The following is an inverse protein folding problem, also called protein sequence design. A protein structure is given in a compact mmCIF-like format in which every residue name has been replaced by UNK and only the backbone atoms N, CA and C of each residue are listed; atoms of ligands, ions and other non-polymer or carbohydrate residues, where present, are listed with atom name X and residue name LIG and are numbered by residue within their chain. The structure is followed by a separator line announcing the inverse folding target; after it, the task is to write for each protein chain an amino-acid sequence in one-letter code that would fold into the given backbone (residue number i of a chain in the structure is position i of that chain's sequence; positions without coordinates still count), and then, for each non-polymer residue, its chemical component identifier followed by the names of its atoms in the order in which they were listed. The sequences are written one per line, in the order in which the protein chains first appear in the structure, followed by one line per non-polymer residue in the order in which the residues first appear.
data_IF_400265482981
#
_entry.id   IF_400265482981
#
_cell.length_a   1.000
_cell.length_b   1.000
_cell.length_c   1.000
_cell.angle_alpha   90.00
_cell.angle_beta   90.00
_cell.angle_gamma   90.00
#
_symmetry.space_group_name_H-M   'P 1'
#
loop_
_entity.id
_entity.type
_entity.pdbx_description
1 polymer ?
#
# COMPACT_ATOMS: atom_id res chain seq x y z
N UNK A 1 -68.22 -55.56 -10.30
CA UNK A 1 -66.86 -54.19 -9.51
C UNK A 1 -66.31 -53.61 -10.81
N UNK A 2 -67.30 -52.65 -11.24
CA UNK A 2 -67.15 -51.87 -12.42
C UNK A 2 -66.61 -50.60 -11.81
N UNK A 3 -65.18 -50.12 -12.95
CA UNK A 3 -65.08 -48.82 -12.36
C UNK A 3 -64.58 -48.51 -13.65
N UNK A 4 -64.63 -48.13 -14.90
CA UNK A 4 -64.19 -47.44 -16.33
C UNK A 4 -63.27 -46.32 -15.83
N UNK A 5 -61.95 -46.49 -16.27
CA UNK A 5 -60.87 -44.73 -16.46
C UNK A 5 -61.76 -43.81 -17.23
N UNK A 6 -61.58 -42.78 -17.22
CA UNK A 6 -62.04 -41.42 -17.73
C UNK A 6 -61.01 -41.24 -19.18
N UNK A 7 -61.61 -40.88 -19.69
CA UNK A 7 -61.15 -40.83 -21.46
C UNK A 7 -60.05 -39.58 -21.31
N UNK A 8 -59.00 -39.99 -22.16
CA UNK A 8 -58.04 -39.41 -22.18
C UNK A 8 -58.67 -38.09 -23.36
N UNK A 9 -58.67 -36.63 -22.54
CA UNK A 9 -58.52 -35.19 -23.66
C UNK A 9 -57.35 -34.57 -24.53
N UNK A 10 -57.46 -35.34 -25.63
CA UNK A 10 -56.39 -34.93 -26.86
C UNK A 10 -56.64 -33.42 -26.84
N UNK A 11 -55.67 -32.66 -26.56
CA UNK A 11 -55.43 -31.07 -26.73
C UNK A 11 -54.89 -31.01 -28.27
N UNK A 12 -55.72 -29.91 -29.10
CA UNK A 12 -54.76 -29.47 -30.81
C UNK A 12 -53.43 -28.96 -30.29
N UNK A 13 -53.01 -29.20 -31.47
CA UNK A 13 -51.71 -28.16 -31.60
C UNK A 13 -51.68 -26.50 -31.46
N UNK A 14 -50.88 -25.95 -30.86
CA UNK A 14 -50.92 -24.16 -30.80
C UNK A 14 -50.36 -23.94 -32.49
N UNK A 15 -51.26 -23.08 -32.46
CA UNK A 15 -50.97 -22.25 -34.10
C UNK A 15 -49.50 -21.37 -34.15
N UNK A 16 -48.93 -21.54 -35.59
CA UNK A 16 -47.94 -20.35 -35.36
C UNK A 16 -48.17 -19.17 -35.91
N UNK A 17 -47.38 -18.60 -35.24
CA UNK A 17 -47.48 -16.95 -35.65
C UNK A 17 -46.57 -16.78 -37.00
N UNK A 18 -46.30 -15.61 -37.67
CA UNK A 18 -45.67 -15.46 -39.17
C UNK A 18 -44.70 -14.94 -38.46
N UNK A 19 -43.75 -15.13 -39.13
CA UNK A 19 -42.35 -14.33 -39.25
C UNK A 19 -42.12 -13.42 -40.21
N UNK A 20 -41.41 -12.20 -39.69
CA UNK A 20 -41.06 -11.06 -40.24
C UNK A 20 -39.98 -11.45 -41.49
N UNK A 21 -40.34 -10.63 -42.14
CA UNK A 21 -39.47 -10.64 -44.15
C UNK A 21 -38.15 -9.88 -43.28
N UNK A 22 -37.34 -11.08 -44.62
CA UNK A 22 -35.70 -10.97 -44.14
C UNK A 22 -35.26 -9.73 -45.63
N UNK A 23 -33.80 -9.14 -45.41
CA UNK A 23 -33.09 -8.43 -45.93
C UNK A 23 -32.24 -9.30 -46.46
N UNK A 24 -31.81 -8.95 -47.85
CA UNK A 24 -30.60 -9.62 -48.42
C UNK A 24 -29.07 -9.57 -48.49
N UNK A 25 -28.14 -10.29 -48.40
CA UNK A 25 -26.73 -9.56 -49.59
C UNK A 25 -25.94 -11.03 -48.55
N UNK A 26 -25.52 -12.14 -49.63
CA UNK A 26 -24.16 -12.70 -49.92
C UNK A 26 -23.73 -12.31 -51.28
N UNK A 27 -22.63 -11.14 -51.13
CA UNK A 27 -21.50 -11.72 -52.22
C UNK A 27 -20.38 -11.36 -51.79
N UNK A 28 -19.31 -12.51 -51.85
CA UNK A 28 -18.03 -12.41 -51.18
C UNK A 28 -17.17 -11.79 -52.58
N UNK A 29 -16.12 -11.41 -52.13
CA UNK A 29 -14.48 -11.24 -52.88
C UNK A 29 -14.38 -9.54 -52.98
N UNK A 30 -13.44 -9.27 -52.06
CA UNK A 30 -12.32 -8.37 -52.60
C UNK A 30 -11.27 -8.77 -51.74
N UNK A 31 -10.15 -9.46 -52.04
CA UNK A 31 -8.95 -8.89 -51.14
C UNK A 31 -8.26 -7.31 -52.07
N UNK A 32 -8.23 -7.03 -51.09
CA UNK A 32 -6.44 -6.22 -51.20
C UNK A 32 -6.59 -4.66 -50.45
N UNK A 33 -5.25 -4.51 -49.33
CA UNK A 33 -4.60 -3.51 -49.22
C UNK A 33 -5.47 -2.16 -48.20
N UNK A 34 -5.21 -2.65 -46.94
CA UNK A 34 -4.99 -1.36 -46.05
C UNK A 34 -4.03 -1.63 -45.28
N UNK A 35 -3.39 -1.41 -45.38
CA UNK A 35 -2.29 -0.88 -44.07
C UNK A 35 -2.29 -0.92 -42.44
N UNK A 36 -2.47 -1.13 -41.38
CA UNK A 36 -2.48 -1.14 -39.95
C UNK A 36 -2.64 0.26 -39.68
N UNK A 37 -3.65 1.12 -39.39
CA UNK A 37 -4.30 1.84 -38.86
C UNK A 37 -3.53 1.69 -37.17
N UNK A 38 -2.37 2.19 -36.50
CA UNK A 38 -1.83 2.13 -35.54
C UNK A 38 -3.05 3.05 -34.43
N UNK A 39 -3.80 2.02 -33.91
CA UNK A 39 -4.95 2.36 -32.75
C UNK A 39 -3.31 2.83 -31.87
N UNK A 40 -3.39 3.75 -31.72
CA UNK A 40 -2.46 4.97 -30.47
C UNK A 40 -3.28 4.18 -29.07
N UNK A 41 -3.37 3.03 -28.57
CA UNK A 41 -3.80 2.86 -26.78
C UNK A 41 -3.17 3.72 -26.64
N UNK A 42 -3.10 5.24 -25.90
CA UNK A 42 -2.14 6.29 -25.11
C UNK A 42 -3.60 6.83 -24.61
N UNK A 43 -3.90 6.91 -23.73
CA UNK A 43 -4.52 8.00 -23.15
C UNK A 43 -5.70 7.40 -22.00
N UNK A 44 -5.51 6.95 -20.84
CA UNK A 44 -6.54 7.02 -20.01
C UNK A 44 -5.69 7.97 -18.55
N UNK A 45 -5.89 9.22 -18.72
CA UNK A 45 -5.81 10.48 -17.90
C UNK A 45 -5.28 11.25 -16.72
N UNK A 46 -4.21 11.57 -16.73
CA UNK A 46 -3.96 12.88 -15.64
C UNK A 46 -2.78 13.12 -15.66
N UNK A 47 -1.79 12.07 -15.23
CA UNK A 47 -0.60 12.32 -15.08
C UNK A 47 0.75 12.05 -16.57
N UNK A 48 0.06 12.64 -17.54
CA UNK A 48 1.06 12.97 -18.73
C UNK A 48 2.56 12.91 -18.25
N UNK A 49 3.19 12.69 -18.77
CA UNK A 49 4.43 12.33 -18.43
C UNK A 49 5.07 13.59 -17.32
N UNK A 50 6.02 13.24 -16.65
CA UNK A 50 6.89 14.26 -15.83
C UNK A 50 8.00 15.29 -16.82
N UNK A 51 7.23 16.85 -16.52
CA UNK A 51 8.37 16.78 -17.22
C UNK A 51 9.93 16.68 -16.86
N UNK A 52 10.66 17.20 -17.78
CA UNK A 52 11.78 16.64 -18.49
C UNK A 52 13.09 17.18 -17.20
N UNK A 53 12.59 18.36 -17.02
CA UNK A 53 13.12 19.53 -15.47
C UNK A 53 12.97 18.60 -14.25
N UNK A 54 11.78 17.88 -13.93
CA UNK A 54 11.34 17.54 -12.80
C UNK A 54 12.51 16.85 -12.16
N UNK A 55 12.72 17.65 -11.25
CA UNK A 55 13.77 16.30 -10.41
C UNK A 55 13.63 16.77 -8.64
N UNK A 56 14.34 15.73 -7.92
CA UNK A 56 14.38 16.10 -6.28
C UNK A 56 15.29 16.91 -6.23
N UNK A 57 14.90 17.95 -5.65
CA UNK A 57 15.67 19.17 -5.05
C UNK A 57 16.86 18.83 -4.08
N UNK A 58 17.81 19.48 -4.73
CA UNK A 58 19.36 19.60 -3.80
C UNK A 58 19.41 19.46 -2.77
N UNK A 59 20.36 18.92 -2.21
CA UNK A 59 20.41 19.07 -0.31
C UNK A 59 20.44 20.77 -0.15
N UNK A 60 20.96 21.34 -0.86
CA UNK A 60 21.59 22.75 -0.22
C UNK A 60 20.26 23.91 -0.99
N UNK A 61 18.96 22.94 -1.54
CA UNK A 61 17.93 24.16 -2.07
C UNK A 61 17.21 23.99 -0.82
N UNK A 62 16.52 24.96 -0.76
CA UNK A 62 15.16 25.52 0.26
C UNK A 62 14.29 24.25 0.25
N UNK A 63 13.68 24.25 1.79
CA UNK A 63 13.10 23.00 1.90
C UNK A 63 11.47 23.80 1.59
N UNK A 64 10.74 22.73 1.06
CA UNK A 64 9.57 23.26 0.90
C UNK A 64 8.29 22.57 1.68
N UNK A 65 7.78 23.66 2.51
CA UNK A 65 6.74 23.12 3.71
C UNK A 65 5.36 23.28 2.86
N UNK A 66 4.53 22.55 2.52
CA UNK A 66 3.10 22.93 2.08
C UNK A 66 2.16 23.03 3.22
N UNK A 67 1.57 24.11 3.65
CA UNK A 67 0.78 24.62 4.73
C UNK A 67 -0.96 24.21 3.74
N UNK A 68 -1.49 23.54 4.50
CA UNK A 68 -2.83 23.12 4.52
C UNK A 68 -3.83 23.49 5.36
N UNK A 69 -5.07 24.21 4.68
CA UNK A 69 -6.10 25.03 5.63
C UNK A 69 -7.60 24.02 5.28
N UNK A 70 -8.11 23.88 5.53
CA UNK A 70 -9.58 23.45 5.18
C UNK A 70 -10.65 24.48 6.60
N UNK A 71 -11.27 24.71 5.66
CA UNK A 71 -12.50 25.47 6.53
C UNK A 71 -13.22 24.38 8.13
N UNK A 72 -12.78 24.89 9.39
CA UNK A 72 -13.39 24.27 9.88
C UNK A 72 -12.82 23.06 10.80
N UNK A 73 -11.44 23.07 10.46
CA UNK A 73 -10.31 21.88 10.85
C UNK A 73 -9.14 22.63 10.94
N UNK A 74 -8.42 21.84 11.72
CA UNK A 74 -6.64 22.14 11.92
C UNK A 74 -5.95 22.45 11.05
N UNK A 75 -4.90 23.29 11.29
CA UNK A 75 -4.00 23.99 9.87
C UNK A 75 -3.43 22.37 9.94
N UNK A 76 -2.66 22.27 8.78
CA UNK A 76 -2.15 21.22 8.57
C UNK A 76 -0.19 21.26 7.76
N UNK A 77 0.65 21.13 8.04
CA UNK A 77 1.96 21.08 7.57
C UNK A 77 2.81 20.41 7.06
N UNK A 78 2.86 19.71 5.74
CA UNK A 78 3.17 18.54 5.57
C UNK A 78 4.73 18.75 4.28
N UNK A 79 5.98 18.48 5.05
CA UNK A 79 7.26 18.54 4.27
C UNK A 79 7.44 17.98 3.04
N UNK A 80 7.88 18.81 2.26
CA UNK A 80 7.63 18.04 0.56
C UNK A 80 8.90 18.03 -0.12
N UNK A 81 9.99 17.87 0.68
CA UNK A 81 11.34 18.01 0.79
C UNK A 81 11.68 16.76 0.35
N UNK A 82 13.02 16.64 -0.84
CA UNK A 82 13.20 15.18 -1.41
C UNK A 82 12.37 14.05 -2.02
N UNK A 83 11.56 15.03 -2.46
CA UNK A 83 10.10 14.58 -3.64
C UNK A 83 10.59 15.39 -4.51
N UNK A 84 10.46 14.68 -6.23
CA UNK A 84 10.65 15.17 -7.06
C UNK A 84 9.17 15.48 -7.87
N UNK A 85 7.88 15.17 -7.26
CA UNK A 85 6.18 15.35 -7.04
C UNK A 85 5.84 14.98 -6.24
N UNK A 86 4.97 15.31 -5.68
CA UNK A 86 3.32 15.06 -4.93
C UNK A 86 2.04 14.95 -5.73
N UNK A 87 1.30 13.86 -5.67
CA UNK A 87 0.10 13.93 -5.82
C UNK A 87 -1.10 14.67 -4.76
N UNK A 88 -1.91 15.58 -5.11
CA UNK A 88 -3.16 16.06 -3.91
C UNK A 88 -4.24 15.40 -4.91
N UNK A 89 -4.61 15.32 -3.51
CA UNK A 89 -6.19 14.43 -3.68
C UNK A 89 -7.28 14.13 -2.54
N UNK A 90 -8.69 13.93 -3.14
CA UNK A 90 -9.00 13.54 -1.64
C UNK A 90 -9.05 11.71 -1.54
N UNK A 91 -8.53 11.14 -2.26
CA UNK A 91 -8.17 9.66 -2.03
C UNK A 91 -6.63 9.37 -3.00
N UNK A 92 -5.89 10.24 -2.46
CA UNK A 92 -4.51 9.68 -2.91
C UNK A 92 -3.83 8.90 -1.72
N UNK A 93 -3.02 7.81 -2.51
CA UNK A 93 -2.67 6.67 -1.06
C UNK A 93 -0.92 7.80 -0.73
N UNK A 94 -0.14 7.46 -0.18
CA UNK A 94 1.11 7.80 0.10
C UNK A 94 2.08 7.29 -0.85
N UNK A 95 3.04 8.59 -1.30
CA UNK A 95 3.78 9.57 -0.65
C UNK A 95 2.70 10.82 -1.20
N UNK A 96 1.58 10.41 -1.75
CA UNK A 96 0.30 11.83 -1.84
C UNK A 96 0.03 12.31 -0.48
N UNK A 97 -0.52 13.53 -0.79
CA UNK A 97 -1.14 14.46 0.13
C UNK A 97 -2.33 14.53 -0.04
N UNK A 98 -3.35 13.78 0.86
CA UNK A 98 -4.92 13.56 0.97
C UNK A 98 -5.29 14.94 1.50
N UNK A 99 -5.61 15.79 0.41
CA UNK A 99 -6.89 16.96 0.69
C UNK A 99 -8.22 16.34 1.32
N UNK A 100 -8.80 17.69 2.16
CA UNK A 100 -9.95 17.44 3.29
C UNK A 100 -11.28 17.97 2.55
N UNK A 101 -11.04 18.58 1.51
CA UNK A 101 -12.21 19.60 1.11
C UNK A 101 -12.98 18.34 0.39
N UNK A 102 -14.41 18.39 0.70
CA UNK A 102 -15.30 17.95 0.11
C UNK A 102 -15.67 17.73 -1.26
N UNK A 103 -15.16 19.68 -2.13
CA UNK A 103 -15.32 19.71 -3.33
C UNK A 103 -13.59 18.90 -4.25
N UNK A 104 -13.05 18.44 -3.38
CA UNK A 104 -11.55 18.19 -3.69
C UNK A 104 -11.86 16.69 -4.54
N UNK A 105 -11.50 16.37 -5.77
CA UNK A 105 -11.50 15.24 -6.76
C UNK A 105 -10.58 14.15 -6.10
N UNK A 106 -10.54 12.78 -6.62
CA UNK A 106 -9.87 11.63 -6.05
C UNK A 106 -8.07 11.89 -5.97
N UNK A 107 -8.00 12.66 -7.52
CA UNK A 107 -6.60 12.67 -7.70
C UNK A 107 -7.04 14.36 -8.49
N UNK A 108 -6.60 15.44 -8.07
CA UNK A 108 -7.19 16.46 -8.23
C UNK A 108 -6.04 17.16 -9.01
N UNK A 109 -4.47 17.66 -8.10
CA UNK A 109 -3.44 18.18 -8.76
C UNK A 109 -2.52 17.64 -8.41
N UNK A 110 -1.38 17.74 -9.21
CA UNK A 110 0.28 17.28 -8.74
C UNK A 110 1.36 18.76 -8.69
N UNK A 111 2.26 18.75 -7.61
CA UNK A 111 3.10 19.59 -7.56
C UNK A 111 4.52 18.65 -8.15
N UNK A 112 5.17 19.34 -9.47
CA UNK A 112 6.29 18.81 -9.47
C UNK A 112 7.93 19.88 -8.86
N UNK A 113 8.87 19.06 -8.86
CA UNK A 113 9.89 20.34 -8.19
C UNK A 113 10.73 20.25 -9.28
N UNK A 114 11.93 21.06 -9.28
CA UNK A 114 13.35 21.29 -10.12
C UNK A 114 14.50 21.25 -8.72
N UNK A 115 15.57 20.93 -9.78
CA UNK A 115 16.46 20.60 -8.89
C UNK A 115 16.77 21.90 -7.55
N UNK A 116 16.44 23.11 -8.56
CA UNK A 116 16.62 24.26 -7.48
C UNK A 116 15.86 24.14 -6.20
N UNK A 117 14.98 23.41 -6.24
CA UNK A 117 13.70 23.30 -4.82
C UNK A 117 12.53 24.40 -5.47
N UNK A 118 12.54 24.63 -6.86
CA UNK A 118 11.32 25.66 -7.18
C UNK A 118 10.06 24.69 -7.78
N UNK A 119 8.57 24.84 -7.11
CA UNK A 119 7.47 24.21 -7.02
C UNK A 119 6.46 24.50 -8.38
N UNK A 120 6.30 24.07 -9.08
CA UNK A 120 4.76 23.93 -9.94
C UNK A 120 3.69 23.18 -9.59
N UNK A 121 3.00 23.77 -10.01
CA UNK A 121 1.13 22.81 -9.44
C UNK A 121 0.31 22.34 -10.95
N UNK A 122 -0.09 21.45 -11.57
CA UNK A 122 -0.71 20.97 -11.90
C UNK A 122 -2.27 20.61 -11.58
N UNK A 123 -3.31 20.90 -12.15
CA UNK A 123 -4.79 20.54 -12.13
C UNK A 123 -4.66 19.25 -13.13
N UNK A 124 -5.55 17.85 -12.07
CA UNK A 124 -5.35 17.15 -13.18
C UNK A 124 -6.70 16.74 -13.87
N UNK A 125 -7.19 17.91 -14.17
CA UNK A 125 -8.67 17.61 -15.08
C UNK A 125 -9.91 17.70 -13.22
N UNK A 126 -9.61 17.93 -12.46
CA UNK A 126 -10.44 17.94 -11.21
C UNK A 126 -12.17 18.83 -11.57
N UNK A 127 -12.93 18.09 -11.02
CA UNK A 127 -14.07 18.14 -10.98
C UNK A 127 -14.41 19.81 -10.88
N UNK A 128 -13.96 20.60 -9.76
CA UNK A 128 -14.16 21.30 -9.46
C UNK A 128 -13.44 22.68 -9.98
N UNK A 129 -12.18 22.47 -10.31
CA UNK A 129 -11.29 22.95 -10.72
C UNK A 129 -10.09 23.21 -9.33
N UNK A 130 -8.72 23.28 -9.82
CA UNK A 130 -7.79 24.25 -8.94
C UNK A 130 -7.77 25.75 -9.29
N UNK A 131 -7.94 26.39 -8.40
CA UNK A 131 -7.42 28.19 -8.43
C UNK A 131 -6.54 28.48 -7.82
N UNK A 132 -5.94 29.55 -8.26
CA UNK A 132 -4.62 30.39 -7.96
C UNK A 132 -4.84 32.00 -7.79
N UNK A 133 -4.79 32.22 -6.44
CA UNK A 133 -5.27 33.59 -6.23
C UNK A 133 -7.09 34.02 -6.94
N UNK A 134 -7.20 32.85 -6.27
CA UNK A 134 -9.05 33.16 -6.78
C UNK A 134 -9.63 32.66 -8.53
N UNK A 135 -8.45 32.65 -9.15
CA UNK A 135 -8.48 32.35 -10.49
C UNK A 135 -8.48 31.14 -11.11
N UNK A 136 -9.18 30.61 -11.22
CA UNK A 136 -9.55 29.32 -12.20
C UNK A 136 -8.21 28.71 -12.81
N UNK A 137 -7.06 28.08 -12.59
CA UNK A 137 -6.02 27.54 -13.57
C UNK A 137 -6.88 26.59 -14.89
N UNK A 138 -6.13 26.58 -15.63
CA UNK A 138 -6.31 25.47 -17.22
C UNK A 138 -6.16 24.40 -17.12
N UNK A 139 -6.51 23.30 -17.03
CA UNK A 139 -6.46 21.76 -16.08
C UNK A 139 -5.24 21.38 -17.10
N UNK A 140 -4.59 20.07 -16.97
CA UNK A 140 -3.33 19.66 -17.55
C UNK A 140 -2.16 20.67 -18.04
N UNK A 141 -2.29 22.45 -17.30
CA UNK A 141 -1.41 22.91 -17.92
C UNK A 141 -0.69 23.63 -16.24
N UNK A 142 0.84 23.54 -16.56
CA UNK A 142 2.13 23.92 -15.84
C UNK A 142 1.55 25.25 -14.93
N UNK A 143 1.85 25.64 -13.72
CA UNK A 143 1.80 27.09 -13.39
C UNK A 143 2.73 27.23 -12.21
N UNK A 144 4.09 28.00 -12.42
CA UNK A 144 4.89 27.94 -11.19
C UNK A 144 4.06 28.60 -9.71
N UNK A 145 4.45 27.48 -9.09
CA UNK A 145 3.97 28.03 -7.44
C UNK A 145 4.81 28.81 -6.54
N UNK A 146 5.28 29.94 -6.54
CA UNK A 146 5.47 30.83 -5.61
C UNK A 146 4.83 31.04 -4.15
N UNK A 147 5.64 30.78 -2.79
CA UNK A 147 5.62 30.72 -1.57
C UNK A 147 4.32 31.84 -1.22
N UNK A 148 4.45 33.38 -1.72
CA UNK A 148 2.81 34.07 -1.52
C UNK A 148 1.68 33.66 -2.29
N UNK A 149 1.48 32.83 -3.13
CA UNK A 149 0.05 32.62 -4.09
C UNK A 149 -0.22 31.43 -3.52
N UNK A 150 -1.87 31.46 -2.87
CA UNK A 150 -2.64 31.12 -2.93
C UNK A 150 -2.96 30.09 -3.46
N UNK A 151 -3.40 28.61 -3.17
CA UNK A 151 -4.35 28.19 -4.02
C UNK A 151 -5.27 27.13 -3.67
N UNK A 152 -6.26 27.80 -4.30
CA UNK A 152 -7.78 26.65 -3.79
C UNK A 152 -7.72 25.57 -4.61
N UNK A 153 -8.27 23.79 -3.77
CA UNK A 153 -8.70 22.61 -4.77
C UNK A 153 -10.63 22.83 -4.60
N UNK A 154 -10.80 22.88 -5.23
CA UNK A 154 -12.31 23.44 -5.40
C UNK A 154 -13.06 24.25 -5.37
N UNK A 155 -14.49 24.27 -5.07
CA UNK A 155 -15.27 24.97 -4.84
C UNK A 155 -15.66 25.57 -3.50
N UNK A 156 -15.59 26.66 -3.03
CA UNK A 156 -16.46 27.09 -1.60
C UNK A 156 -17.61 26.38 -1.52
N UNK A 157 -18.03 26.22 -0.23
CA UNK A 157 -17.27 26.22 1.21
C UNK A 157 -16.47 25.32 1.91
N UNK A 158 -16.74 23.91 0.53
CA UNK A 158 -15.92 23.00 0.87
C UNK A 158 -14.61 22.21 0.52
N UNK A 159 -13.79 23.20 0.32
CA UNK A 159 -12.58 23.23 -0.72
C UNK A 159 -11.31 23.07 0.67
N UNK A 160 -9.98 22.81 -0.22
CA UNK A 160 -9.07 23.10 0.58
C UNK A 160 -8.14 24.53 0.23
N UNK A 161 -7.53 25.19 1.24
CA UNK A 161 -6.28 26.25 0.65
C UNK A 161 -5.48 26.16 1.55
N UNK A 162 -4.06 26.22 0.27
CA UNK A 162 -2.59 25.96 0.42
C UNK A 162 -1.91 26.84 0.07
N UNK A 163 -1.20 26.98 0.77
CA UNK A 163 0.04 28.01 0.37
C UNK A 163 1.30 27.32 0.89
N UNK A 164 2.82 27.64 -0.20
CA UNK A 164 3.80 27.16 0.37
C UNK A 164 4.89 27.50 0.72
N UNK A 165 5.75 27.14 2.17
CA UNK A 165 6.75 28.56 2.78
C UNK A 165 8.02 27.15 1.82
N UNK A 166 9.17 28.34 2.45
CA UNK A 166 10.50 28.15 1.89
C UNK A 166 11.07 28.24 3.41
N UNK A 167 11.66 27.30 3.42
CA UNK A 167 12.79 26.97 4.77
C UNK A 167 14.17 26.69 4.85
N UNK A 168 14.98 27.28 5.46
CA UNK A 168 16.33 26.72 5.48
C UNK A 168 16.73 24.95 5.03
N UNK A 169 17.60 24.94 4.06
CA UNK A 169 18.09 23.50 4.00
C UNK A 169 18.56 22.81 5.73
N UNK A 170 18.57 21.84 5.43
CA UNK A 170 18.71 20.83 6.82
C UNK A 170 20.40 21.36 6.91
N UNK A 171 20.59 22.04 7.91
CA UNK A 171 22.49 21.58 8.05
C UNK A 171 22.66 19.91 8.30
N UNK A 172 23.33 19.50 7.75
CA UNK A 172 24.19 18.82 7.75
C UNK A 172 25.00 18.63 8.62
N UNK A 173 24.15 17.57 10.21
CA UNK A 173 25.52 17.27 11.25
C UNK A 173 26.50 16.10 10.15
N UNK A 174 27.75 16.68 10.43
CA UNK A 174 28.68 16.13 9.76
C UNK A 174 28.71 14.65 10.30
N UNK A 175 27.98 13.85 8.79
CA UNK A 175 28.32 12.85 8.79
C UNK A 175 29.89 12.09 8.15
N UNK A 176 31.18 11.61 8.71
CA UNK A 176 31.91 11.41 8.98
C UNK A 176 32.12 10.43 7.63
N UNK A 177 32.60 10.73 6.30
CA UNK A 177 32.48 9.89 5.17
C UNK A 177 34.00 8.41 5.60
N UNK A 178 33.08 7.45 4.72
CA UNK A 178 33.68 6.53 5.17
C UNK A 178 34.95 6.35 4.36
N UNK A 179 36.17 6.07 5.62
CA UNK A 179 37.41 5.70 5.48
C UNK A 179 37.95 4.44 4.36
N UNK A 180 38.83 5.58 3.17
CA UNK A 180 39.28 4.49 2.34
C UNK A 180 40.38 3.78 2.51
N UNK A 181 40.60 2.37 1.99
CA UNK A 181 41.10 0.73 2.16
C UNK A 181 42.68 1.40 2.76
N UNK A 182 43.13 0.74 3.49
CA UNK A 182 44.36 0.62 3.64
C UNK A 182 45.48 0.18 3.16
N UNK A 183 46.59 0.61 2.92
CA UNK A 183 47.75 0.15 2.74
C UNK A 183 49.04 0.56 3.34
N UNK A 184 50.43 0.00 3.00
CA UNK A 184 50.76 -0.67 4.41
C UNK A 184 52.04 0.21 5.22
N UNK A 185 52.32 -0.03 6.45
CA UNK A 185 52.96 0.57 7.47
C UNK A 185 54.68 0.88 7.45
N UNK A 186 54.86 2.18 7.47
CA UNK A 186 56.73 2.43 7.60
C UNK A 186 56.36 3.57 8.75
N UNK A 187 57.20 3.05 9.54
CA UNK A 187 58.32 3.53 10.76
C UNK A 187 58.35 4.66 11.66
N UNK A 188 58.20 4.36 12.92
CA UNK A 188 58.49 4.78 13.88
C UNK A 188 58.14 6.12 14.22
N UNK A 189 57.76 6.59 15.61
CA UNK A 189 58.66 7.22 16.75
C UNK A 189 57.55 7.79 17.40
N UNK A 190 57.17 7.19 19.09
CA UNK A 190 57.02 8.23 19.84
C UNK A 190 58.67 9.06 20.22
N UNK A 191 58.00 10.07 21.84
CA UNK A 191 57.07 9.85 22.98
C UNK A 191 57.17 11.51 22.77
N UNK A 192 56.16 11.72 23.81
CA UNK A 192 55.88 12.58 25.29
C UNK A 192 54.19 12.56 25.31
N UNK A 193 53.64 12.39 26.37
CA UNK A 193 53.77 11.50 27.40
C UNK A 193 53.33 13.38 28.23
N UNK A 194 52.60 13.06 29.56
CA UNK A 194 51.66 14.39 30.82
C UNK A 194 50.28 14.89 30.32
N UNK A 195 49.46 15.07 30.78
CA UNK A 195 49.06 14.82 32.47
C UNK A 195 47.38 15.05 32.62
N UNK A 196 47.22 14.30 33.64
CA UNK A 196 45.90 14.22 34.90
C UNK A 196 45.23 15.64 34.41
N UNK A 197 43.97 15.56 34.95
CA UNK A 197 43.20 15.46 36.62
C UNK A 197 42.00 14.98 36.12
N UNK A 198 41.25 14.24 36.65
CA UNK A 198 39.90 14.19 36.82
C UNK A 198 39.39 15.51 38.03
N UNK A 199 38.03 15.45 37.91
CA UNK A 199 37.11 16.61 39.36
C UNK A 199 35.80 16.21 38.46
N UNK A 200 34.69 15.53 39.28
CA UNK A 200 33.79 15.90 40.37
C UNK A 200 32.74 16.74 39.70
N UNK A 201 31.53 16.72 39.72
CA UNK A 201 30.06 16.41 40.94
C UNK A 201 29.75 18.37 40.38
N UNK A 202 28.22 18.01 40.68
CA UNK A 202 26.90 17.53 41.18
C UNK A 202 25.60 18.01 40.42
N UNK A 203 24.99 17.28 39.90
CA UNK A 203 23.35 16.89 40.67
C UNK A 203 22.44 18.48 41.39
N UNK A 204 22.10 18.93 40.80
CA UNK A 204 20.46 19.34 41.55
C UNK A 204 19.16 19.05 41.12
N UNK A 205 18.45 18.30 41.74
CA UNK A 205 17.15 18.75 41.97
C UNK A 205 15.98 19.47 41.28
N UNK A 206 14.96 19.44 40.87
CA UNK A 206 14.02 20.30 40.50
C UNK A 206 12.80 19.77 39.80
N UNK A 207 11.75 18.80 41.20
CA UNK A 207 10.49 18.69 41.22
C UNK A 207 9.69 19.72 41.40
N UNK A 208 8.74 19.61 40.36
CA UNK A 208 7.47 20.62 40.88
C UNK A 208 6.13 20.25 40.56
N UNK A 209 5.33 19.03 41.48
CA UNK A 209 3.85 18.74 40.89
C UNK A 209 2.88 19.94 41.37
N UNK A 210 1.81 19.98 40.65
CA UNK A 210 0.72 19.22 40.50
C UNK A 210 -0.47 20.27 40.15
N UNK A 211 -1.36 19.83 39.03
CA UNK A 211 -2.77 19.89 39.84
C UNK A 211 -3.85 19.14 39.21
N UNK A 212 -4.67 18.51 40.10
CA UNK A 212 -5.51 17.50 39.54
C UNK A 212 -6.93 17.89 39.23
N UNK A 213 -7.74 17.49 38.68
CA UNK A 213 -9.45 17.61 39.04
C UNK A 213 -9.91 16.08 37.90
N UNK A 214 -10.67 15.70 38.63
CA UNK A 214 -10.58 14.43 38.35
C UNK A 214 -12.63 14.31 37.81
N UNK A 215 -12.67 12.93 37.08
CA UNK A 215 -13.88 12.33 37.20
C UNK A 215 -14.31 11.05 36.09
N UNK A 216 -14.71 10.19 37.01
CA UNK A 216 -15.56 8.49 36.24
C UNK A 216 -14.59 7.49 36.26
N UNK A 217 -15.37 6.16 36.43
CA UNK A 217 -14.66 5.05 35.94
C UNK A 217 -14.44 4.56 35.14
N UNK A 218 -13.29 4.44 34.48
CA UNK A 218 -12.88 3.58 33.15
C UNK A 218 -13.61 2.81 32.58
N UNK A 219 -14.41 2.98 31.76
CA UNK A 219 -14.80 2.18 30.41
C UNK A 219 -13.75 1.17 29.57
N UNK A 220 -13.39 0.27 30.04
CA UNK A 220 -12.52 -0.24 28.83
C UNK A 220 -12.86 0.09 27.20
N UNK A 221 -11.58 1.05 26.99
CA UNK A 221 -12.03 1.04 25.49
C UNK A 221 -11.84 0.15 24.38
N UNK A 222 -13.25 0.01 23.61
CA UNK A 222 -13.19 -0.75 22.67
C UNK A 222 -11.86 -0.71 21.55
N UNK A 223 -11.68 -1.63 21.70
CA UNK A 223 -10.55 -1.94 20.69
C UNK A 223 -11.26 -2.35 19.05
N UNK A 224 -10.40 -1.28 18.36
CA UNK A 224 -10.79 -1.88 16.99
C UNK A 224 -10.39 -3.22 15.99
N UNK A 225 -11.23 -4.06 15.58
CA UNK A 225 -10.91 -5.01 14.94
C UNK A 225 -10.27 -4.82 13.37
N UNK A 226 -10.38 -4.17 13.17
CA UNK A 226 -9.41 -3.74 11.92
C UNK A 226 -7.94 -3.24 12.04
N UNK A 227 -7.86 -1.80 12.59
CA UNK A 227 -6.37 -1.84 12.99
C UNK A 227 -5.53 -1.38 14.39
N UNK A 228 -7.08 -2.08 15.25
CA UNK A 228 -6.51 -2.45 16.69
C UNK A 228 -5.91 -1.49 17.61
N UNK A 229 -6.12 -0.33 17.18
CA UNK A 229 -6.36 0.95 17.46
C UNK A 229 -7.25 1.39 18.62
N UNK A 230 -6.88 1.71 19.66
CA UNK A 230 -8.30 2.67 20.83
C UNK A 230 -9.46 3.21 19.98
N UNK A 231 -10.00 2.91 19.37
CA UNK A 231 -11.24 3.18 19.12
C UNK A 231 -11.81 2.33 18.25
N UNK A 232 -13.12 2.08 18.76
CA UNK A 232 -14.39 1.52 18.07
C UNK A 232 -14.12 1.07 16.10
N UNK A 233 -14.80 -0.25 16.14
CA UNK A 233 -14.18 -1.02 15.17
C UNK A 233 -14.82 0.34 13.58
N UNK A 234 -15.95 0.65 13.65
CA UNK A 234 -16.54 1.68 12.94
C UNK A 234 -15.97 2.79 12.89
N UNK A 235 -15.10 3.50 13.70
CA UNK A 235 -14.65 4.46 13.52
C UNK A 235 -13.24 4.40 13.36
N UNK A 236 -12.89 2.95 13.19
CA UNK A 236 -11.43 3.22 11.87
C UNK A 236 -10.55 3.89 11.20
N UNK A 237 -10.16 4.71 11.99
CA UNK A 237 -9.08 6.25 10.68
C UNK A 237 -8.39 5.26 9.72
N UNK A 238 -8.12 4.28 9.51
CA UNK A 238 -7.40 3.36 8.53
C UNK A 238 -8.63 2.59 7.49
N UNK A 239 -9.98 2.69 7.83
CA UNK A 239 -10.71 1.24 7.30
C UNK A 239 -11.90 2.00 7.76
N UNK A 240 -12.79 2.86 6.70
CA UNK A 240 -13.59 3.53 7.25
C UNK A 240 -15.20 3.17 6.53
N UNK A 241 -14.94 2.11 5.63
CA UNK A 241 -16.26 1.36 4.73
C UNK A 241 -16.83 0.20 6.22
N UNK A 242 -17.94 -0.30 6.09
CA UNK A 242 -18.19 -1.69 6.33
C UNK A 242 -17.20 -2.47 5.44
N UNK A 243 -17.13 -3.61 6.25
CA UNK A 243 -16.96 -5.11 5.37
C UNK A 243 -17.63 -5.01 4.07
N UNK A 244 -17.40 -4.24 3.31
CA UNK A 244 -18.32 -3.88 2.18
C UNK A 244 -17.86 -5.18 0.93
N UNK A 245 -18.35 -6.31 0.53
CA UNK A 245 -18.52 -6.89 -0.52
C UNK A 245 -17.76 -6.81 -1.36
N UNK A 246 -16.70 -7.45 -1.32
CA UNK A 246 -15.66 -7.64 -2.40
C UNK A 246 -16.13 -8.85 -3.10
N UNK A 247 -15.84 -9.35 -3.84
CA UNK A 247 -16.27 -10.60 -5.00
C UNK A 247 -15.31 -11.56 -4.11
N UNK A 248 -14.98 -11.19 -3.62
CA UNK A 248 -14.02 -12.30 -2.54
C UNK A 248 -14.45 -12.68 -1.34
N UNK A 249 -15.57 -11.62 -0.60
CA UNK A 249 -15.96 -11.63 0.33
C UNK A 249 -18.11 -11.93 0.16
N UNK A 250 -18.39 -12.06 -1.25
CA UNK A 250 -19.45 -12.66 -1.61
C UNK A 250 -19.02 -13.85 -2.46
N UNK A 251 -18.16 -14.50 -2.88
CA UNK A 251 -18.46 -16.01 -3.35
C UNK A 251 -18.93 -17.02 -2.60
N UNK A 252 -19.13 -16.69 -1.44
CA UNK A 252 -19.79 -17.69 -0.59
C UNK A 252 -21.40 -17.82 0.41
N UNK A 253 -21.95 -16.54 -0.05
CA UNK A 253 -23.47 -16.55 -0.12
C UNK A 253 -23.89 -17.69 -0.74
N UNK A 254 -23.51 -18.71 -0.54
CA UNK A 254 -24.86 -20.01 -0.95
C UNK A 254 -24.37 -20.92 -1.37
N UNK A 255 -22.47 -21.35 -1.79
CA UNK A 255 -21.85 -22.38 -2.01
C UNK A 255 -21.49 -22.69 -1.18
N UNK A 256 -21.52 -24.40 -1.25
CA UNK A 256 -21.39 -25.34 -0.47
C UNK A 256 -19.56 -25.33 -0.12
N UNK A 257 -18.57 -24.76 -0.46
CA UNK A 257 -16.88 -24.98 -0.18
C UNK A 257 -16.57 -24.11 -1.64
N UNK A 258 -15.39 -23.32 -1.23
CA UNK A 258 -14.59 -22.59 -2.25
C UNK A 258 -13.05 -22.58 -1.26
N UNK A 259 -11.95 -23.14 -1.86
CA UNK A 259 -10.93 -22.82 -1.21
C UNK A 259 -10.36 -21.43 -1.32
N UNK A 260 -10.23 -20.31 -0.38
CA UNK A 260 -10.04 -19.19 -0.40
C UNK A 260 -8.62 -18.94 0.54
N UNK A 261 -7.55 -18.68 -0.76
CA UNK A 261 -6.66 -18.32 -0.31
C UNK A 261 -6.60 -16.35 -0.16
N UNK A 262 -5.79 -16.24 1.17
CA UNK A 262 -6.06 -14.75 2.02
C UNK A 262 -7.06 -14.64 3.17
N UNK A 263 -8.25 -15.45 3.34
CA UNK A 263 -8.75 -16.19 4.47
C UNK A 263 -8.15 -16.07 5.70
N UNK A 264 -9.10 -15.84 6.93
CA UNK A 264 -8.84 -16.14 7.89
C UNK A 264 -8.61 -17.70 8.08
N UNK A 265 -9.76 -18.42 7.20
CA UNK A 265 -9.51 -20.05 7.57
C UNK A 265 -10.28 -20.02 8.29
N UNK A 266 -11.33 -19.24 8.52
CA UNK A 266 -12.14 -19.41 10.08
C UNK A 266 -11.48 -18.87 11.68
N UNK A 267 -12.14 -19.13 12.64
CA UNK A 267 -11.79 -18.48 13.97
C UNK A 267 -10.99 -19.61 14.84
N UNK A 268 -9.55 -19.96 13.80
CA UNK A 268 -8.62 -20.33 14.76
C UNK A 268 -7.63 -20.16 15.88
N UNK A 269 -7.78 -20.32 16.47
CA UNK A 269 -6.74 -19.87 17.86
C UNK A 269 -5.95 -20.74 18.41
N UNK A 270 -4.57 -20.51 17.89
CA UNK A 270 -3.05 -21.17 18.19
C UNK A 270 -2.11 -21.09 19.36
N UNK A 271 -3.40 -22.14 20.31
CA UNK A 271 -3.02 -21.42 21.68
C UNK A 271 -1.22 -21.60 22.46
N UNK A 272 -1.19 -22.37 21.64
CA UNK A 272 0.24 -23.17 22.02
C UNK A 272 1.61 -22.97 20.77
N UNK A 273 2.47 -21.71 21.03
CA UNK A 273 3.18 -21.29 20.11
C UNK A 273 4.39 -20.27 20.42
N UNK A 274 5.29 -20.29 20.13
CA UNK A 274 6.73 -19.98 20.35
C UNK A 274 6.76 -18.37 19.73
N UNK A 275 7.29 -17.32 19.91
CA UNK A 275 7.29 -16.15 18.57
C UNK A 275 9.06 -15.93 18.80
N UNK A 276 9.33 -15.85 17.56
CA UNK A 276 10.64 -16.30 17.22
C UNK A 276 11.09 -14.75 16.37
N UNK A 277 11.48 -13.82 17.25
CA UNK A 277 12.22 -12.63 16.99
C UNK A 277 12.97 -12.44 15.65
N UNK A 278 12.62 -11.38 14.77
CA UNK A 278 13.05 -11.14 13.64
C UNK A 278 13.95 -9.68 13.53
N UNK A 279 14.62 -9.31 12.94
CA UNK A 279 15.32 -8.34 12.39
C UNK A 279 14.02 -7.54 12.06
N UNK A 280 14.58 -5.92 12.47
CA UNK A 280 13.70 -4.84 11.99
C UNK A 280 14.30 -4.40 10.74
N UNK A 281 15.56 -4.92 10.07
CA UNK A 281 16.14 -4.05 8.68
C UNK A 281 15.52 -4.22 7.60
N UNK A 282 14.16 -3.84 7.85
CA UNK A 282 13.07 -4.13 6.30
C UNK A 282 12.99 -5.22 5.35
N UNK A 283 13.66 -6.13 6.20
CA UNK A 283 13.34 -7.94 6.06
C UNK A 283 12.59 -8.66 6.21
N UNK A 284 11.92 -8.14 7.38
CA UNK A 284 11.26 -9.28 8.46
C UNK A 284 10.55 -10.30 8.30
N UNK A 285 9.77 -9.78 7.17
CA UNK A 285 8.65 -10.69 6.41
C UNK A 285 9.72 -11.98 5.99
N UNK A 286 11.06 -12.01 5.24
CA UNK A 286 11.49 -12.72 4.50
C UNK A 286 12.68 -13.51 5.32
N UNK A 287 12.53 -12.84 6.45
CA UNK A 287 13.60 -13.59 7.70
C UNK A 287 12.45 -14.97 8.91
N UNK A 288 10.91 -14.13 8.34
CA UNK A 288 9.98 -14.51 8.86
C UNK A 288 9.32 -16.37 7.96
N UNK A 289 9.78 -15.80 6.92
CA UNK A 289 9.71 -16.94 5.55
C UNK A 289 10.28 -18.33 5.65
N UNK A 290 12.00 -17.75 5.77
CA UNK A 290 13.44 -18.81 6.20
C UNK A 290 12.91 -19.03 6.80
N UNK A 291 12.57 -18.55 8.38
CA UNK A 291 12.74 -19.52 9.21
C UNK A 291 11.95 -20.94 9.13
N UNK A 292 10.50 -20.68 8.70
CA UNK A 292 9.95 -21.14 8.40
C UNK A 292 10.16 -22.59 7.44
N UNK A 293 10.46 -22.35 6.22
CA UNK A 293 10.76 -23.25 5.12
C UNK A 293 11.95 -23.92 5.78
N UNK A 294 12.54 -23.78 6.35
CA UNK A 294 13.93 -24.24 6.90
C UNK A 294 13.64 -25.03 7.60
N UNK A 295 12.47 -25.49 8.44
CA UNK A 295 11.93 -26.47 9.19
C UNK A 295 11.01 -26.93 8.22
N UNK A 296 10.19 -26.92 7.80
CA UNK A 296 10.15 -28.21 6.51
C UNK A 296 10.95 -28.84 5.70
N UNK A 297 12.34 -28.67 5.49
CA UNK A 297 12.87 -29.71 5.07
C UNK A 297 13.59 -28.79 3.36
N UNK A 298 12.63 -27.90 3.38
CA UNK A 298 12.97 -27.40 1.67
C UNK A 298 14.19 -26.69 1.91
N UNK A 299 15.35 -26.69 2.70
CA UNK A 299 16.30 -26.11 2.22
C UNK A 299 16.85 -25.03 3.23
N UNK A 300 17.89 -24.49 3.71
CA UNK A 300 18.24 -23.43 4.25
C UNK A 300 18.02 -21.73 3.32
N UNK A 301 17.55 -20.98 3.92
CA UNK A 301 17.57 -20.11 2.69
C UNK A 301 17.65 -18.80 3.57
N UNK A 302 18.46 -17.45 3.00
CA UNK A 302 18.70 -16.56 3.72
C UNK A 302 17.74 -15.43 2.87
N UNK A 303 17.47 -14.61 3.90
CA UNK A 303 16.12 -13.29 3.49
C UNK A 303 16.71 -12.95 2.38
N UNK A 304 17.46 -12.38 2.23
CA UNK A 304 17.74 -11.54 0.53
C UNK A 304 17.74 -12.37 -0.99
N UNK A 305 18.30 -13.40 -0.81
CA UNK A 305 18.25 -14.51 -1.60
C UNK A 305 16.40 -15.06 -1.99
N UNK A 306 15.92 -15.66 -0.63
CA UNK A 306 14.53 -15.47 -1.00
C UNK A 306 13.83 -14.13 -1.32
N UNK A 307 14.17 -13.31 -0.79
CA UNK A 307 13.64 -11.81 -1.71
C UNK A 307 13.36 -12.18 -3.29
N UNK A 308 14.75 -11.98 -3.58
CA UNK A 308 15.02 -11.95 -4.71
C UNK A 308 14.11 -13.21 -5.82
N UNK A 309 14.13 -14.58 -5.48
CA UNK A 309 13.64 -15.56 -5.84
C UNK A 309 12.29 -15.39 -5.68
N UNK A 310 11.74 -14.40 -4.95
CA UNK A 310 9.83 -14.54 -4.81
C UNK A 310 9.55 -12.85 -6.03
N UNK A 311 10.77 -12.12 -5.97
CA UNK A 311 10.71 -10.90 -6.70
C UNK A 311 10.66 -11.98 -8.30
N UNK A 312 11.60 -12.35 -8.81
CA UNK A 312 11.78 -13.44 -10.07
C UNK A 312 10.47 -14.02 -10.20
N UNK A 313 9.98 -14.53 -9.07
CA UNK A 313 8.77 -15.24 -9.37
C UNK A 313 7.58 -14.69 -10.35
N UNK A 314 7.23 -13.32 -9.03
CA UNK A 314 6.73 -12.47 -10.02
C UNK A 314 6.52 -11.73 -11.25
N UNK A 315 7.68 -11.47 -11.52
CA UNK A 315 8.63 -11.15 -12.62
C UNK A 315 8.30 -12.16 -13.87
N UNK A 316 8.50 -13.28 -13.82
CA UNK A 316 7.90 -14.46 -14.68
C UNK A 316 6.58 -15.35 -14.93
N UNK A 317 5.47 -14.80 -13.58
CA UNK A 317 4.50 -15.04 -13.37
C UNK A 317 3.45 -14.03 -13.18
N UNK A 318 2.83 -12.97 -14.43
CA UNK A 318 2.16 -12.19 -14.32
C UNK A 318 0.94 -12.42 -14.16
N UNK A 319 0.44 -13.37 -15.19
CA UNK A 319 -0.87 -13.96 -15.07
C UNK A 319 -1.01 -14.84 -14.35
N UNK A 320 -0.42 -15.72 -13.63
CA UNK A 320 -0.62 -16.55 -12.75
C UNK A 320 -1.98 -16.48 -11.81
N UNK A 321 -3.25 -16.83 -11.50
CA UNK A 321 -3.67 -16.23 -10.81
C UNK A 321 -3.94 -16.82 -9.44
N UNK A 322 -4.37 -15.86 -8.54
CA UNK A 322 -4.19 -16.63 -6.80
C UNK A 322 -5.53 -15.84 -6.58
N UNK A 323 -6.53 -16.38 -5.83
CA UNK A 323 -7.71 -16.01 -5.78
C UNK A 323 -8.50 -15.56 -6.23
N UNK A 324 -8.34 -15.90 -7.74
CA UNK A 324 -9.36 -15.19 -8.98
C UNK A 324 -9.18 -13.89 -9.37
N UNK A 325 -7.58 -13.23 -9.11
CA UNK A 325 -7.13 -12.18 -9.50
C UNK A 325 -5.56 -13.06 -10.24
N UNK A 326 -5.12 -12.36 -11.14
CA UNK A 326 -3.41 -12.66 -11.66
C UNK A 326 -3.11 -11.84 -10.93
N UNK A 327 -1.47 -12.32 -10.95
CA UNK A 327 -0.16 -11.74 -9.57
C UNK A 327 -0.58 -10.27 -10.59
N UNK A 328 -0.37 -9.78 -11.58
CA UNK A 328 -0.30 -8.70 -12.33
C UNK A 328 -1.53 -7.47 -11.95
N UNK A 329 -2.92 -8.12 -11.84
CA UNK A 329 -4.05 -6.96 -11.92
C UNK A 329 -3.89 -7.30 -9.89
N UNK A 330 -3.71 -7.93 -9.14
CA UNK A 330 -3.32 -7.33 -7.93
C UNK A 330 -2.24 -6.62 -7.15
N UNK A 331 -1.00 -6.81 -8.05
CA UNK A 331 0.23 -6.01 -7.80
C UNK A 331 -0.65 -4.43 -8.52
N UNK A 332 -1.17 -4.13 -9.85
CA UNK A 332 -1.67 -2.99 -10.13
C UNK A 332 -2.93 -2.37 -9.36
N UNK A 333 -3.40 -3.13 -8.47
CA UNK A 333 -4.39 -2.74 -7.45
C UNK A 333 -4.03 -2.19 -6.09
N UNK A 334 -2.88 -2.80 -5.36
CA UNK A 334 -2.45 -3.03 -3.77
C UNK A 334 -1.16 -1.74 -4.25
N UNK A 335 -0.43 -1.68 -5.57
CA UNK A 335 0.96 -0.99 -5.66
C UNK A 335 0.59 0.18 -6.59
N UNK A 336 -0.49 -0.15 -7.26
CA UNK A 336 -0.68 0.94 -8.45
C UNK A 336 0.96 0.89 -9.74
N UNK A 337 1.31 -0.53 -9.58
CA UNK A 337 2.72 -0.44 -10.98
C UNK A 337 2.25 -1.84 -11.71
N UNK A 338 3.53 -1.80 -12.48
CA UNK A 338 3.43 -2.99 -13.29
C UNK A 338 4.25 -4.73 -12.62
N UNK A 339 3.75 -5.55 -12.76
CA UNK A 339 4.59 -6.57 -12.08
C UNK A 339 5.86 -6.46 -12.19
N UNK A 340 6.53 -5.78 -13.12
CA UNK A 340 8.13 -5.76 -13.60
C UNK A 340 8.68 -4.79 -12.89
N UNK A 341 7.81 -3.83 -12.10
CA UNK A 341 8.53 -2.70 -11.96
C UNK A 341 8.34 -2.96 -10.18
N UNK A 342 7.54 -3.32 -9.97
CA UNK A 342 7.09 -3.95 -8.38
C UNK A 342 8.14 -5.02 -8.35
N UNK A 343 8.38 -5.90 -8.92
CA UNK A 343 9.40 -7.52 -8.48
C UNK A 343 10.92 -6.70 -8.62
N UNK A 344 11.13 -5.83 -9.23
CA UNK A 344 12.47 -4.76 -9.77
C UNK A 344 12.76 -4.19 -8.09
N UNK A 345 11.51 -3.63 -7.84
CA UNK A 345 11.82 -2.78 -6.08
C UNK A 345 11.74 -4.02 -5.17
N UNK A 346 11.28 -4.64 -5.10
CA UNK A 346 11.02 -5.77 -3.87
C UNK A 346 12.11 -6.51 -4.27
N UNK A 347 12.82 -7.19 -5.16
CA UNK A 347 13.68 -7.51 -4.90
C UNK A 347 15.05 -6.79 -4.22
N UNK A 348 14.99 -5.67 -3.88
CA UNK A 348 16.26 -4.79 -3.61
C UNK A 348 16.01 -4.40 -2.45
N UNK A 349 14.73 -3.60 -1.73
CA UNK A 349 14.16 -3.31 -0.72
C UNK A 349 12.50 -2.87 -0.17
N UNK A 350 12.32 -2.43 0.49
CA UNK A 350 10.80 -2.65 0.75
C UNK A 350 10.13 -3.45 1.22
N UNK A 351 8.89 -3.48 2.21
CA UNK A 351 8.21 -4.27 3.02
C UNK A 351 7.42 -5.06 2.19
N UNK A 352 7.46 -6.93 3.05
CA UNK A 352 6.75 -7.33 1.72
C UNK A 352 5.57 -7.50 2.43
N UNK A 353 4.56 -8.06 2.25
CA UNK A 353 2.77 -8.32 2.82
C UNK A 353 2.37 -9.48 2.22
N UNK A 354 1.53 -9.27 1.94
CA UNK A 354 -0.01 -10.53 0.91
C UNK A 354 0.55 -11.15 0.06
N UNK A 355 1.37 -10.05 -1.16
CA UNK A 355 1.68 -10.50 -2.63
C UNK A 355 3.07 -11.49 -2.47
N UNK A 356 4.12 -11.09 -1.52
CA UNK A 356 5.31 -11.95 -1.39
C UNK A 356 4.66 -12.87 -1.08
N UNK A 357 3.88 -13.24 0.47
CA UNK A 357 3.54 -14.48 1.22
C UNK A 357 2.91 -15.42 -0.19
N UNK A 358 1.97 -14.42 -1.40
CA UNK A 358 0.81 -15.77 -1.64
C UNK A 358 2.44 -16.14 -2.90
N UNK A 359 2.94 -14.94 -3.69
CA UNK A 359 4.07 -15.80 -4.43
C UNK A 359 4.73 -17.11 -3.88
N UNK A 360 5.04 -17.22 -2.67
CA UNK A 360 6.19 -17.74 -1.89
C UNK A 360 5.70 -19.35 -1.92
N UNK A 361 3.95 -18.86 -1.43
CA UNK A 361 3.35 -20.45 -0.96
C UNK A 361 3.36 -20.97 -2.67
N UNK A 362 3.17 -20.19 -3.57
CA UNK A 362 3.16 -20.92 -5.01
C UNK A 362 4.73 -21.83 -4.99
N UNK A 363 5.88 -20.57 -4.84
CA UNK A 363 6.92 -21.05 -5.52
C UNK A 363 7.78 -21.96 -5.31
N UNK A 364 7.33 -22.23 -3.29
CA UNK A 364 7.77 -23.18 -2.24
C UNK A 364 6.96 -24.43 -2.34
N UNK A 365 5.88 -24.53 -2.98
CA UNK A 365 4.65 -25.61 -2.71
C UNK A 365 4.10 -25.79 -1.38
N UNK A 366 4.34 -24.79 -0.28
CA UNK A 366 4.01 -24.96 1.27
C UNK A 366 2.36 -23.96 1.31
N UNK A 367 1.65 -23.84 2.23
CA UNK A 367 0.68 -23.03 2.74
C UNK A 367 1.58 -22.01 3.75
N UNK A 368 1.04 -20.42 3.71
CA UNK A 368 2.08 -19.63 4.26
C UNK A 368 0.24 -19.24 5.69
N UNK A 369 0.63 -18.89 7.02
CA UNK A 369 -0.47 -18.87 7.47
C UNK A 369 -0.25 -17.49 8.52
N UNK A 370 -1.37 -16.82 8.48
CA UNK A 370 -0.15 -15.40 9.01
C UNK A 370 -1.22 -15.56 10.50
N UNK A 371 -0.60 -15.28 11.78
CA UNK A 371 -1.23 -14.51 12.63
C UNK A 371 -0.86 -13.66 13.33
N UNK A 372 -1.93 -13.26 14.32
CA UNK A 372 -1.62 -12.16 15.31
C UNK A 372 -2.29 -12.27 16.75
N UNK A 373 -1.37 -11.42 17.67
CA UNK A 373 -1.70 -11.98 19.21
C UNK A 373 -3.13 -11.44 19.51
N UNK A 374 -3.67 -12.65 20.59
CA UNK A 374 -4.92 -12.54 21.04
C UNK A 374 -4.99 -11.29 22.05
N UNK A 375 -5.57 -10.50 22.17
CA UNK A 375 -5.85 -9.38 23.48
C UNK A 375 -6.11 -9.68 24.58
N UNK A 376 -6.98 -11.21 24.96
CA UNK A 376 -7.80 -10.95 25.99
C UNK A 376 -7.67 -12.64 26.46
N UNK A 377 -6.88 -13.58 25.95
CA UNK A 377 -6.80 -14.82 25.78
C UNK A 377 -5.62 -15.74 25.77
N UNK A 378 -4.65 -15.21 25.48
CA UNK A 378 -3.61 -15.99 25.17
C UNK A 378 -3.68 -16.52 23.75
N UNK A 379 -2.30 -17.17 23.28
CA UNK A 379 -2.09 -17.45 22.18
C UNK A 379 -2.43 -16.34 20.74
N UNK A 380 -2.37 -16.85 19.63
CA UNK A 380 -2.59 -16.43 18.39
C UNK A 380 -3.66 -16.45 17.69
N UNK A 381 -4.36 -15.59 17.09
CA UNK A 381 -5.66 -15.67 15.81
C UNK A 381 -4.93 -15.33 14.85
N UNK A 382 -5.30 -16.80 13.71
CA UNK A 382 -4.60 -16.51 12.62
C UNK A 382 -5.73 -15.89 11.20
N UNK A 383 -5.46 -14.94 10.76
CA UNK A 383 -5.71 -13.38 10.27
C UNK A 383 -5.96 -13.95 8.62
N UNK A 384 -5.04 -14.23 8.26
CA UNK A 384 -4.71 -15.18 6.80
C UNK A 384 -4.02 -15.88 6.62
N UNK A 385 -4.82 -17.04 5.35
CA UNK A 385 -3.88 -18.11 5.10
C UNK A 385 -3.92 -18.08 3.67
N UNK A 386 -2.42 -18.28 3.31
CA UNK A 386 -2.07 -18.43 1.82
C UNK A 386 -1.78 -20.10 1.75
N UNK A 387 -2.86 -20.70 1.30
CA UNK A 387 -3.20 -22.42 1.20
C UNK A 387 -2.48 -22.64 -0.48
N UNK A 388 -1.57 -23.55 -0.33
CA UNK A 388 -1.31 -24.27 -1.65
C UNK A 388 -2.02 -25.50 -1.74
N UNK A 389 -2.87 -25.71 -3.07
CA UNK A 389 -3.51 -27.21 -2.86
C UNK A 389 -2.97 -28.22 -2.52
N UNK A 390 -0.99 -28.43 -2.99
CA UNK A 390 -0.33 -29.44 -2.94
C UNK A 390 1.10 -29.15 -1.55
N UNK A 391 0.40 -28.23 -0.64
CA UNK A 391 1.22 -28.16 0.22
C UNK A 391 1.24 -29.45 1.36
N UNK A 392 2.56 -29.70 2.07
CA UNK A 392 2.96 -30.83 2.56
C UNK A 392 3.20 -30.09 4.01
N UNK A 393 3.29 -28.94 3.91
CA UNK A 393 3.86 -27.83 4.65
C UNK A 393 2.98 -26.68 5.37
N UNK A 394 3.56 -26.22 6.33
CA UNK A 394 2.39 -24.62 6.37
C UNK A 394 3.55 -24.18 7.51
N UNK A 395 4.19 -22.77 6.42
CA UNK A 395 4.92 -21.62 7.03
C UNK A 395 3.93 -20.98 8.43
N UNK A 396 4.64 -20.66 9.63
CA UNK A 396 3.70 -19.93 10.23
C UNK A 396 4.11 -18.26 10.72
N UNK A 397 3.61 -17.41 10.05
CA UNK A 397 4.21 -15.94 10.33
C UNK A 397 3.30 -14.82 11.38
N UNK A 398 3.77 -14.49 12.31
CA UNK A 398 3.26 -13.76 13.55
C UNK A 398 3.00 -11.92 12.58
N UNK A 399 2.18 -11.47 12.63
CA UNK A 399 2.22 -10.12 12.36
C UNK A 399 1.60 -9.10 13.42
N UNK A 400 2.70 -8.22 13.54
CA UNK A 400 2.95 -6.97 15.28
C UNK A 400 2.50 -5.84 14.56
N UNK A 401 1.02 -5.95 14.44
CA UNK A 401 0.33 -4.15 14.51
C UNK A 401 0.72 -3.20 13.74
N UNK A 402 1.12 -3.69 12.26
CA UNK A 402 1.58 -2.57 11.28
C UNK A 402 2.64 -2.69 10.47
N UNK A 403 3.97 -3.09 11.30
CA UNK A 403 5.21 -2.55 10.98
C UNK A 403 6.20 -3.62 11.08
N UNK A 404 5.53 -4.70 11.12
CA UNK A 404 6.69 -6.03 11.60
C UNK A 404 6.08 -7.94 11.56
N UNK A 405 6.71 -8.12 11.42
CA UNK A 405 6.66 -9.39 11.33
C UNK A 405 7.91 -10.84 11.83
N UNK A 406 7.29 -11.72 12.92
CA UNK A 406 8.01 -12.57 13.50
C UNK A 406 7.74 -13.86 12.83
N UNK A 407 8.49 -14.69 13.31
CA UNK A 407 8.17 -16.34 12.51
C UNK A 407 7.47 -16.76 13.81
N UNK A 408 6.74 -17.41 13.76
CA UNK A 408 5.32 -17.82 14.69
C UNK A 408 5.74 -19.79 14.56
N UNK A 409 6.36 -20.14 15.77
CA UNK A 409 6.53 -21.68 15.57
C UNK A 409 5.77 -22.47 16.73
N UNK A 410 4.60 -23.37 16.17
CA UNK A 410 3.60 -24.14 17.10
C UNK A 410 4.29 -24.94 17.82
N UNK A 411 3.92 -25.34 18.77
CA UNK A 411 4.42 -26.40 19.80
C UNK A 411 3.80 -27.82 18.92
N UNK A 412 4.91 -28.54 19.35
CA UNK A 412 4.76 -30.08 18.62
C UNK A 412 3.40 -31.29 19.44
#
# INVERSE_FOLDING_TARGET
GSRRSPPIVVLPPPRELPSPPGRPACIADAVSLAAPVKRHLHSRMGIAEKPHWCAVPRAEAPRTVLILNTPNQERREEDLSGRDHVLLGRTVDPPGITLRGGHTSRTHAVIYFNADGKAWIKDCGSVNGTHMNNVKITPNTLYEWKPDVQIRFGNAPNHDEATIQRMAPFKARGVKRPREEEAPPRSLQLPKAASTEAATTEATDGRAQAHTDGAGPARQAAKCDKCDGPHLTDMCPHFKKPREEHKDAWVNYGAKRPLHMGSDGGNFVLRNARTIKQPGDGSCLFHSLCFGLSRTGVGRYEAYSLRREIARFIEENPHLEISGDTLEEWIRWDANTSSTAYARRIAVSGWGGGIEMAACSRLKNVSVHVYEPCRSGGGYRRISCFDHPQAKSTVHVLYQGGVHYDALLPAR
#
